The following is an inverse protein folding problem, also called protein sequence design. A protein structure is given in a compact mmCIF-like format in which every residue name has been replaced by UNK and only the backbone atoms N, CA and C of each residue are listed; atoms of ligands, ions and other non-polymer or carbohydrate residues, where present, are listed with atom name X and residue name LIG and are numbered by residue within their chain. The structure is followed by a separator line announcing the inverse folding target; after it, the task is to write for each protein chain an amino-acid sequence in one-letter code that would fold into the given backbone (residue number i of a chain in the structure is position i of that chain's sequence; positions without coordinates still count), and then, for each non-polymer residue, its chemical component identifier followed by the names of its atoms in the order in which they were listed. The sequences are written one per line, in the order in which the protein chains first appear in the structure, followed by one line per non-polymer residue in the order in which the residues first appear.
data_IF_655932229624
#
_entry.id   IF_655932229624
#
_cell.length_a   1.000
_cell.length_b   1.000
_cell.length_c   1.000
_cell.angle_alpha   90.00
_cell.angle_beta   90.00
_cell.angle_gamma   90.00
#
_symmetry.space_group_name_H-M   'P 1'
#
loop_
_entity.id
_entity.type
_entity.pdbx_description
1 polymer ?
#
# COMPACT_ATOMS: atom_id res chain seq x y z
N UNK A 1 10.68 -20.80 20.69
CA UNK A 1 9.62 -19.91 19.54
C UNK A 1 8.83 -18.85 20.65
N UNK A 2 9.16 -17.66 20.48
CA UNK A 2 8.82 -16.37 21.29
C UNK A 2 7.44 -16.25 20.80
N UNK A 3 6.45 -15.53 21.44
CA UNK A 3 5.20 -15.12 21.18
C UNK A 3 4.87 -13.72 21.66
N UNK A 4 4.70 -12.91 20.36
CA UNK A 4 3.75 -11.51 20.74
C UNK A 4 2.62 -11.81 21.29
N UNK A 5 1.80 -11.52 22.48
CA UNK A 5 0.23 -11.47 22.09
C UNK A 5 -0.37 -10.04 22.88
N UNK A 6 0.63 -8.91 23.39
CA UNK A 6 -0.40 -7.83 23.31
C UNK A 6 0.20 -7.41 21.67
N UNK A 7 -1.44 -7.82 21.37
CA UNK A 7 -2.08 -7.36 20.12
C UNK A 7 -3.10 -6.39 20.03
N UNK A 8 -2.96 -5.13 19.50
CA UNK A 8 -4.15 -3.88 19.12
C UNK A 8 -4.94 -4.08 18.36
N UNK A 9 -6.28 -4.25 18.58
CA UNK A 9 -7.31 -4.50 17.65
C UNK A 9 -6.94 -3.23 15.87
N UNK A 10 -6.91 -3.80 14.58
CA UNK A 10 -6.22 -3.36 13.79
C UNK A 10 -6.71 -4.24 12.54
N UNK A 11 -7.32 -3.79 11.69
CA UNK A 11 -7.36 -4.76 10.49
C UNK A 11 -5.97 -5.86 10.02
N UNK A 12 -4.96 -4.92 10.26
CA UNK A 12 -3.63 -5.79 9.93
C UNK A 12 -3.59 -6.84 10.96
N UNK A 13 -3.93 -6.90 12.41
CA UNK A 13 -4.11 -7.76 13.15
C UNK A 13 -5.25 -8.09 13.62
N UNK A 14 -5.99 -8.29 12.39
CA UNK A 14 -7.91 -9.29 12.19
C UNK A 14 -7.87 -10.72 12.59
N UNK A 15 -8.11 -11.05 13.80
CA UNK A 15 -8.14 -12.75 13.74
C UNK A 15 -6.55 -13.24 14.35
N UNK A 16 -5.71 -12.05 14.71
CA UNK A 16 -4.56 -12.50 15.19
C UNK A 16 -4.32 -12.46 16.63
N UNK A 17 -4.46 -13.80 16.98
CA UNK A 17 -4.35 -14.10 19.06
C UNK A 17 -2.62 -13.67 19.22
N UNK A 18 -1.57 -14.56 18.17
CA UNK A 18 -0.65 -14.55 18.23
C UNK A 18 0.19 -14.43 17.00
N UNK A 19 1.67 -13.61 17.48
CA UNK A 19 2.64 -13.55 16.31
C UNK A 19 4.02 -14.40 16.85
N UNK A 20 3.85 -15.32 16.18
CA UNK A 20 5.57 -16.02 16.16
C UNK A 20 6.72 -14.80 15.78
N UNK A 21 7.66 -14.70 16.75
CA UNK A 21 8.68 -14.00 16.52
C UNK A 21 10.29 -14.73 16.85
N UNK A 22 10.58 -14.50 15.62
CA UNK A 22 11.80 -15.22 15.09
C UNK A 22 12.99 -14.08 14.83
N UNK A 23 14.16 -14.26 15.63
CA UNK A 23 15.03 -13.19 15.38
C UNK A 23 14.37 -11.88 15.51
N UNK A 24 13.73 -11.36 16.27
CA UNK A 24 13.07 -10.19 16.59
C UNK A 24 13.55 -8.96 16.79
N UNK A 25 13.43 -7.54 16.42
CA UNK A 25 14.66 -6.58 16.53
C UNK A 25 13.23 -5.52 16.52
N UNK A 26 13.53 -4.73 17.85
CA UNK A 26 12.51 -3.47 18.13
C UNK A 26 12.71 -2.41 17.25
N UNK A 27 11.36 -1.90 17.19
CA UNK A 27 11.42 0.04 16.58
C UNK A 27 11.76 0.20 17.57
N UNK A 28 12.96 1.25 17.50
CA UNK A 28 12.67 2.12 19.19
C UNK A 28 12.65 3.84 18.64
N UNK A 29 12.41 3.99 17.24
CA UNK A 29 11.89 5.18 16.71
C UNK A 29 11.37 5.47 15.92
N UNK A 30 10.56 6.30 15.92
CA UNK A 30 9.09 6.68 15.14
C UNK A 30 8.57 8.14 15.31
N UNK A 31 8.13 8.77 14.44
CA UNK A 31 7.76 10.29 14.87
C UNK A 31 5.77 10.41 14.18
N UNK A 32 5.28 9.29 13.75
CA UNK A 32 4.13 8.64 13.84
C UNK A 32 4.08 7.51 13.50
N UNK A 33 2.77 7.12 14.23
CA UNK A 33 2.10 5.54 13.48
C UNK A 33 1.35 5.18 14.87
N UNK A 34 1.13 3.81 14.44
CA UNK A 34 0.27 3.27 15.75
C UNK A 34 1.07 2.07 16.22
N UNK A 35 1.73 1.66 17.23
CA UNK A 35 2.10 0.90 17.58
C UNK A 35 1.05 -1.02 18.00
N UNK A 36 0.92 -1.93 17.22
CA UNK A 36 0.08 -2.53 16.78
C UNK A 36 -0.06 -3.79 17.74
N UNK A 37 2.09 -3.90 17.69
CA UNK A 37 2.33 -4.91 18.80
C UNK A 37 3.69 -4.94 19.53
N UNK A 38 3.50 -5.64 20.82
CA UNK A 38 4.71 -5.23 21.48
C UNK A 38 4.84 -7.03 22.14
N UNK A 39 6.46 -6.89 22.20
CA UNK A 39 6.94 -8.72 23.14
C UNK A 39 6.07 -7.70 24.49
N UNK A 40 6.35 -9.13 25.74
CA UNK A 40 6.44 -8.96 26.71
C UNK A 40 7.03 -8.37 27.34
N UNK A 41 6.66 -8.02 28.78
CA UNK A 41 7.32 -6.92 30.25
C UNK A 41 8.47 -8.02 30.44
N UNK A 42 8.78 -9.35 29.98
CA UNK A 42 9.95 -10.08 29.94
C UNK A 42 10.61 -10.42 29.57
N UNK A 43 10.31 -10.10 28.32
CA UNK A 43 11.50 -10.13 26.82
C UNK A 43 12.55 -9.29 27.43
N UNK A 44 14.07 -9.28 26.70
CA UNK A 44 14.76 -8.33 27.09
C UNK A 44 15.86 -8.19 25.36
N UNK A 45 16.86 -7.42 25.32
CA UNK A 45 17.69 -7.52 24.11
C UNK A 45 18.92 -8.11 24.32
N UNK A 46 19.35 -9.50 23.88
CA UNK A 46 20.32 -10.06 23.97
C UNK A 46 21.47 -9.24 23.29
N UNK A 47 22.43 -8.74 23.97
CA UNK A 47 23.69 -8.16 23.60
C UNK A 47 24.42 -8.96 23.23
N UNK A 48 25.24 -9.52 21.93
CA UNK A 48 26.26 -10.52 22.40
C UNK A 48 27.20 -10.58 23.53
N UNK A 49 26.58 -11.68 24.37
CA UNK A 49 27.07 -11.99 25.85
C UNK A 49 27.31 -13.09 25.88
N UNK A 50 27.44 -12.90 27.33
CA UNK A 50 27.70 -14.69 27.90
C UNK A 50 27.14 -16.27 27.64
N UNK A 51 26.14 -15.47 26.76
CA UNK A 51 25.53 -17.27 25.92
C UNK A 51 24.05 -16.67 25.62
N UNK A 52 23.80 -17.26 24.32
CA UNK A 52 22.18 -17.05 23.99
C UNK A 52 21.03 -17.48 24.84
N UNK A 53 20.25 -16.99 25.18
CA UNK A 53 18.79 -17.04 26.57
C UNK A 53 19.19 -16.58 27.64
N UNK A 54 20.10 -16.47 28.17
CA UNK A 54 20.52 -16.06 29.60
C UNK A 54 20.15 -14.09 29.61
N UNK A 55 19.32 -13.67 30.17
CA UNK A 55 19.59 -12.13 30.04
C UNK A 55 20.51 -11.74 31.14
N UNK A 56 21.45 -11.10 30.81
CA UNK A 56 22.66 -10.15 31.43
C UNK A 56 22.44 -9.24 32.19
N UNK A 57 22.58 -8.72 33.21
CA UNK A 57 22.25 -7.49 34.35
C UNK A 57 21.62 -6.39 33.36
N UNK A 58 22.70 -5.69 32.23
CA UNK A 58 22.50 -4.77 31.90
C UNK A 58 22.10 -4.39 30.81
N UNK A 59 21.49 -5.81 30.22
CA UNK A 59 20.30 -5.85 28.97
C UNK A 59 18.59 -4.91 29.23
N UNK A 60 18.19 -4.46 28.27
CA UNK A 60 17.25 -3.67 28.42
C UNK A 60 16.16 -4.41 28.64
N UNK A 61 14.99 -4.16 29.44
CA UNK A 61 13.59 -4.73 29.86
C UNK A 61 12.61 -4.62 28.30
N UNK A 62 11.56 -5.56 27.89
CA UNK A 62 10.85 -5.19 26.88
C UNK A 62 9.73 -4.44 28.21
N UNK A 63 8.39 -4.24 27.80
CA UNK A 63 8.28 -4.43 26.38
C UNK A 63 8.35 -3.55 25.28
N UNK A 64 8.92 -4.30 24.23
CA UNK A 64 9.36 -3.55 23.23
C UNK A 64 8.23 -3.44 22.18
N UNK A 65 8.11 -2.39 21.17
CA UNK A 65 7.53 -2.39 20.27
C UNK A 65 7.71 -3.04 18.62
N UNK A 66 7.12 -4.11 18.30
CA UNK A 66 7.40 -5.03 17.15
C UNK A 66 6.86 -4.69 16.04
N UNK A 67 5.65 -3.81 15.80
CA UNK A 67 4.39 -3.95 14.53
C UNK A 67 4.20 -2.63 14.90
N UNK A 68 4.77 -2.09 13.80
CA UNK A 68 4.23 -0.45 13.90
C UNK A 68 3.60 -0.41 12.16
N UNK A 69 1.92 0.29 12.25
CA UNK A 69 1.20 0.77 11.32
C UNK A 69 1.43 2.44 10.94
N UNK A 70 1.55 3.09 9.67
CA UNK A 70 1.48 4.64 9.83
C UNK A 70 1.01 4.55 8.80
N UNK A 71 0.16 5.39 8.66
CA UNK A 71 -1.99 5.55 7.64
C UNK A 71 -1.26 6.53 7.04
N UNK A 72 -0.45 7.73 7.35
CA UNK A 72 -0.30 9.15 6.35
C UNK A 72 1.17 9.06 6.72
N UNK A 73 2.05 8.75 5.61
CA UNK A 73 3.01 9.61 4.92
C UNK A 73 2.91 9.84 3.73
N UNK A 74 2.61 10.83 3.37
CA UNK A 74 2.07 11.55 2.12
C UNK A 74 0.57 11.29 1.73
N UNK A 75 0.66 10.70 0.74
CA UNK A 75 -0.72 9.71 0.23
C UNK A 75 -0.82 8.00 0.53
N UNK A 76 0.38 7.53 1.11
CA UNK A 76 0.59 6.35 1.23
C UNK A 76 0.60 5.74 3.03
N UNK A 77 0.40 4.58 2.78
CA UNK A 77 0.18 3.89 4.02
C UNK A 77 1.99 3.06 4.14
N UNK A 78 2.81 3.15 5.31
CA UNK A 78 3.41 1.56 5.71
C UNK A 78 3.17 0.92 7.01
N UNK A 79 3.73 -0.41 6.92
CA UNK A 79 3.89 -1.19 8.08
C UNK A 79 5.43 -1.75 7.95
N UNK A 80 5.51 -1.56 9.20
CA UNK A 80 7.10 -2.14 9.52
C UNK A 80 6.94 -3.24 10.71
N UNK A 81 7.59 -4.22 10.62
CA UNK A 81 7.37 -5.17 11.16
C UNK A 81 9.13 -6.05 11.97
N UNK A 82 9.15 -5.75 13.22
CA UNK A 82 10.73 -6.08 13.36
C UNK A 82 10.79 -7.43 13.83
N UNK A 83 11.42 -8.46 13.00
CA UNK A 83 11.40 -9.40 13.46
C UNK A 83 11.73 -10.51 11.30
N UNK A 84 12.31 -10.36 10.62
CA UNK A 84 12.05 -10.74 9.03
C UNK A 84 12.08 -12.38 9.03
N UNK A 85 12.37 -13.15 10.27
CA UNK A 85 12.44 -14.25 9.98
C UNK A 85 11.73 -15.19 10.88
N UNK A 86 10.27 -13.83 10.96
CA UNK A 86 9.55 -14.92 11.39
C UNK A 86 7.98 -15.07 10.62
N UNK A 87 8.74 -14.73 9.16
CA UNK A 87 7.93 -15.11 7.83
C UNK A 87 8.64 -15.98 6.87
N UNK A 88 9.99 -17.05 7.23
CA UNK A 88 10.62 -17.97 7.21
C UNK A 88 9.51 -19.21 7.06
N UNK A 89 10.09 -20.05 6.23
CA UNK A 89 8.92 -21.07 5.53
C UNK A 89 8.78 -21.96 7.33
N UNK A 90 9.93 -22.35 7.95
CA UNK A 90 9.61 -23.17 9.20
C UNK A 90 9.29 -22.39 10.20
N UNK A 91 8.79 -21.06 10.41
CA UNK A 91 7.96 -20.53 11.17
C UNK A 91 6.10 -20.46 10.33
N UNK A 92 6.40 -19.88 9.11
CA UNK A 92 5.15 -20.08 8.73
C UNK A 92 4.27 -21.18 8.09
N UNK A 93 5.06 -22.31 8.28
CA UNK A 93 4.66 -23.77 7.92
C UNK A 93 3.91 -24.57 9.31
N UNK A 94 4.57 -24.13 10.30
CA UNK A 94 4.05 -24.78 11.66
C UNK A 94 2.71 -24.59 12.10
N UNK A 95 1.67 -25.60 12.26
CA UNK A 95 0.77 -25.71 12.47
C UNK A 95 0.52 -24.70 14.28
N UNK A 96 -0.86 -24.43 13.67
CA UNK A 96 -1.64 -23.08 14.26
C UNK A 96 -0.38 -22.04 14.49
N UNK A 97 0.34 -21.60 13.37
CA UNK A 97 0.70 -20.11 13.30
C UNK A 97 -0.29 -19.22 12.46
N UNK A 98 0.20 -18.12 12.52
CA UNK A 98 -0.99 -16.60 12.03
C UNK A 98 0.14 -15.41 11.04
N UNK A 99 1.25 -15.85 11.21
CA UNK A 99 2.15 -15.03 10.85
C UNK A 99 1.80 -14.54 9.27
N UNK A 100 1.53 -15.74 8.31
CA UNK A 100 1.07 -15.77 6.95
C UNK A 100 -0.53 -14.90 6.99
N UNK A 101 -1.38 -15.07 8.11
CA UNK A 101 -2.59 -14.34 8.04
C UNK A 101 -2.15 -12.76 8.43
N UNK A 102 -1.40 -12.33 9.24
CA UNK A 102 -0.85 -11.34 9.53
C UNK A 102 -0.07 -10.38 8.35
N UNK A 103 0.66 -10.93 7.26
CA UNK A 103 1.28 -11.23 6.42
C UNK A 103 -0.17 -10.62 5.45
N UNK A 104 -1.12 -11.23 5.01
CA UNK A 104 -1.91 -11.35 4.04
C UNK A 104 -2.73 -10.07 4.31
N UNK A 105 -2.85 -9.93 5.71
CA UNK A 105 -3.96 -8.63 6.43
C UNK A 105 -3.17 -7.59 6.26
N UNK A 106 -1.98 -7.33 6.16
CA UNK A 106 -1.00 -6.16 6.30
C UNK A 106 -1.01 -5.46 4.34
N UNK A 107 -0.71 -6.67 3.29
CA UNK A 107 -0.81 -6.49 2.10
C UNK A 107 -2.42 -6.34 1.60
N UNK A 108 -3.22 -6.59 2.55
CA UNK A 108 -4.74 -5.97 2.27
C UNK A 108 -4.75 -4.61 2.79
N UNK A 109 -4.60 -4.28 4.07
CA UNK A 109 -4.35 -2.92 4.26
C UNK A 109 -4.05 -1.72 3.58
N UNK A 110 -2.72 -2.33 3.08
CA UNK A 110 -1.93 -1.26 2.49
C UNK A 110 -2.49 -1.01 1.11
N UNK A 111 -3.40 -2.15 0.38
CA UNK A 111 -3.57 -1.94 -1.04
C UNK A 111 -5.63 -1.76 -0.89
N UNK A 112 -6.20 -1.74 0.40
CA UNK A 112 -7.79 -1.21 0.44
C UNK A 112 -8.35 -0.08 0.10
N UNK A 113 -8.99 0.17 -0.91
CA UNK A 113 -9.86 1.56 -1.21
C UNK A 113 -9.26 2.73 -0.49
N UNK A 114 -8.50 3.56 -0.98
CA UNK A 114 -7.46 4.52 0.08
C UNK A 114 -6.38 4.84 0.20
N UNK A 115 -5.98 3.29 -0.14
CA UNK A 115 -4.17 3.60 -1.06
C UNK A 115 -4.13 3.85 -1.94
N UNK A 116 -3.14 4.53 -2.50
CA UNK A 116 -2.35 5.11 -4.08
C UNK A 116 -2.88 3.87 -4.96
N UNK A 117 -2.61 2.51 -4.81
CA UNK A 117 -2.39 1.39 -6.14
C UNK A 117 -4.12 1.13 -6.24
N UNK A 118 -4.92 1.12 -5.36
CA UNK A 118 -6.56 1.17 -5.73
C UNK A 118 -6.87 2.45 -6.49
N UNK A 119 -6.31 3.80 -6.07
CA UNK A 119 -7.36 5.00 -6.86
C UNK A 119 -6.35 5.15 -7.90
N UNK A 120 -5.28 4.73 -8.45
CA UNK A 120 -5.22 5.23 -10.05
C UNK A 120 -6.14 3.92 -11.08
N UNK A 121 -5.80 2.72 -10.33
CA UNK A 121 -6.77 2.39 -10.77
C UNK A 121 -8.40 2.83 -11.21
N UNK A 122 -8.78 2.66 -10.66
CA UNK A 122 -10.34 3.75 -10.44
C UNK A 122 -9.95 4.92 -11.58
N UNK A 123 -9.48 5.44 -11.10
CA UNK A 123 -9.04 6.97 -12.06
C UNK A 123 -8.46 6.20 -13.47
N UNK A 124 -7.90 5.14 -13.94
CA UNK A 124 -7.87 4.69 -15.17
C UNK A 124 -9.32 4.33 -15.89
N UNK A 125 -9.66 3.46 -14.93
CA UNK A 125 -10.99 2.71 -15.06
C UNK A 125 -12.31 4.54 -15.78
N UNK A 126 -11.90 5.04 -15.08
CA UNK A 126 -12.90 6.28 -15.32
C UNK A 126 -12.50 7.10 -16.37
N UNK A 127 -11.17 7.20 -16.54
CA UNK A 127 -10.41 7.96 -17.79
C UNK A 127 -10.64 7.39 -19.10
N UNK A 128 -10.47 5.89 -19.16
CA UNK A 128 -11.12 5.01 -19.95
C UNK A 128 -12.65 4.78 -20.30
N UNK A 129 -13.92 5.21 -19.19
CA UNK A 129 -14.89 5.63 -19.70
C UNK A 129 -14.86 6.80 -20.70
N UNK A 130 -14.65 8.07 -20.11
CA UNK A 130 -14.64 9.29 -20.56
C UNK A 130 -13.97 9.12 -21.86
N UNK A 131 -12.73 7.82 -22.52
CA UNK A 131 -12.20 8.06 -23.67
C UNK A 131 -13.56 7.48 -24.83
N UNK A 132 -14.16 6.42 -23.94
CA UNK A 132 -15.68 6.15 -25.06
C UNK A 132 -16.59 6.86 -25.31
N UNK A 133 -16.85 7.61 -24.12
CA UNK A 133 -17.61 8.95 -24.84
C UNK A 133 -17.05 9.76 -25.78
N UNK A 134 -16.45 10.09 -25.37
CA UNK A 134 -15.66 11.14 -26.37
C UNK A 134 -15.65 10.65 -27.64
N UNK A 135 -15.08 9.23 -27.72
CA UNK A 135 -15.26 8.72 -28.86
C UNK A 135 -16.47 8.71 -29.73
N UNK A 136 -17.49 8.34 -28.95
CA UNK A 136 -19.10 8.49 -28.95
C UNK A 136 -19.42 10.09 -29.76
N UNK A 137 -19.15 10.60 -29.24
CA UNK A 137 -19.68 12.23 -29.27
C UNK A 137 -18.60 12.52 -30.77
N UNK A 138 -17.54 11.98 -31.16
CA UNK A 138 -16.30 12.15 -32.63
C UNK A 138 -16.89 11.45 -33.83
N UNK A 139 -17.60 10.68 -33.45
CA UNK A 139 -18.41 9.36 -34.50
C UNK A 139 -19.62 10.38 -34.79
N UNK A 140 -20.02 11.09 -33.53
CA UNK A 140 -21.19 11.72 -33.85
C UNK A 140 -21.43 13.06 -34.03
N UNK A 141 -19.75 13.44 -35.33
CA UNK A 141 -19.47 14.78 -35.17
C UNK A 141 -19.65 16.29 -34.45
N UNK A 142 -19.80 16.04 -33.01
CA UNK A 142 -19.86 16.52 -32.06
C UNK A 142 -18.50 17.02 -31.58
N UNK A 143 -18.08 17.63 -32.33
CA UNK A 143 -16.28 17.57 -32.31
C UNK A 143 -15.82 18.67 -31.46
N UNK A 144 -16.92 20.01 -30.57
CA UNK A 144 -16.61 20.55 -29.51
C UNK A 144 -16.70 19.64 -28.04
N UNK A 145 -17.64 19.06 -28.59
CA UNK A 145 -18.15 18.00 -26.73
C UNK A 145 -17.29 17.16 -26.56
N UNK A 146 -16.79 16.19 -28.31
CA UNK A 146 -15.95 15.51 -28.01
C UNK A 146 -14.58 15.64 -27.29
N UNK A 147 -13.88 17.09 -28.20
CA UNK A 147 -12.38 17.90 -27.08
C UNK A 147 -12.81 17.55 -26.11
N UNK A 148 -13.93 18.55 -25.47
CA UNK A 148 -13.77 18.85 -23.67
C UNK A 148 -14.21 17.76 -23.24
N UNK A 149 -14.30 16.02 -23.07
CA UNK A 149 -14.20 15.21 -22.62
C UNK A 149 -13.11 14.15 -22.92
N UNK A 150 -12.53 14.39 -23.94
CA UNK A 150 -11.12 14.85 -24.28
C UNK A 150 -10.01 14.88 -23.88
N UNK A 151 -10.20 15.98 -23.05
CA UNK A 151 -9.15 16.96 -22.18
C UNK A 151 -9.74 16.41 -20.58
N UNK A 152 -10.67 15.84 -20.12
CA UNK A 152 -10.99 15.38 -18.99
C UNK A 152 -10.89 14.11 -18.88
N UNK A 153 -10.52 13.47 -19.84
CA UNK A 153 -10.23 11.97 -19.93
C UNK A 153 -7.99 12.13 -19.76
N UNK A 154 -7.91 13.21 -20.36
CA UNK A 154 -6.40 13.20 -19.94
C UNK A 154 -6.21 13.42 -18.83
N UNK A 155 -7.09 14.49 -18.07
CA UNK A 155 -7.03 15.09 -16.20
C UNK A 155 -6.85 13.98 -15.47
N UNK A 156 -7.70 13.02 -16.05
CA UNK A 156 -7.90 11.84 -15.05
C UNK A 156 -7.15 10.87 -15.47
N UNK A 157 -6.14 10.35 -16.40
CA UNK A 157 -5.16 9.82 -17.02
C UNK A 157 -3.74 10.53 -15.67
N UNK A 158 -3.31 11.58 -16.08
CA UNK A 158 -2.77 12.50 -15.25
C UNK A 158 -2.85 12.70 -14.05
N UNK A 159 -3.83 12.36 -13.11
CA UNK A 159 -4.19 12.33 -11.78
C UNK A 159 -3.75 10.89 -11.18
N UNK A 160 -4.30 9.91 -12.06
CA UNK A 160 -3.95 8.53 -12.15
C UNK A 160 -2.05 8.07 -11.93
N UNK A 161 -1.64 8.89 -13.43
CA UNK A 161 -0.51 8.81 -13.38
C UNK A 161 0.61 9.57 -12.41
N UNK A 162 0.31 10.74 -11.30
CA UNK A 162 0.75 11.16 -10.12
C UNK A 162 0.55 10.73 -8.99
N UNK A 163 -0.84 9.82 -8.69
CA UNK A 163 -0.69 9.15 -7.74
C UNK A 163 0.69 7.77 -7.75
N UNK A 164 0.51 6.97 -9.01
CA UNK A 164 1.32 5.78 -9.07
C UNK A 164 1.57 5.73 -10.50
N UNK A 165 3.03 6.13 -10.73
CA UNK A 165 3.55 6.28 -12.13
C UNK A 165 3.07 4.53 -12.61
N UNK A 166 2.22 4.68 -14.13
CA UNK A 166 1.97 3.70 -14.68
C UNK A 166 1.76 3.66 -16.27
N UNK A 167 1.93 2.68 -16.81
CA UNK A 167 2.41 2.78 -18.05
C UNK A 167 0.80 2.62 -19.01
N UNK A 168 -0.34 2.17 -18.34
CA UNK A 168 -1.79 2.73 -18.66
C UNK A 168 -2.12 3.72 -19.08
N UNK A 169 -2.22 5.02 -17.85
CA UNK A 169 -2.18 6.28 -17.72
C UNK A 169 -1.28 6.60 -18.99
N UNK A 170 -0.16 6.39 -19.45
CA UNK A 170 0.71 6.99 -20.12
C UNK A 170 0.71 6.78 -21.63
N UNK A 171 0.25 5.72 -21.71
CA UNK A 171 -0.92 4.94 -22.95
C UNK A 171 -1.61 5.85 -23.14
N UNK A 172 -2.94 6.13 -22.55
CA UNK A 172 -4.07 6.80 -22.62
C UNK A 172 -3.73 8.04 -23.14
N UNK A 173 -3.02 8.69 -22.08
CA UNK A 173 -2.46 10.29 -22.67
C UNK A 173 -2.61 10.37 -23.97
N UNK A 174 -1.26 9.33 -24.65
CA UNK A 174 -1.04 9.71 -25.72
C UNK A 174 -1.84 9.12 -26.93
N UNK A 175 -2.60 8.20 -26.75
CA UNK A 175 -3.79 7.68 -27.57
C UNK A 175 -4.91 9.22 -27.67
N UNK A 176 -5.51 9.54 -26.58
CA UNK A 176 -6.17 11.04 -26.48
C UNK A 176 -5.89 11.92 -27.19
N UNK A 177 -4.23 12.08 -27.04
CA UNK A 177 -3.56 13.11 -27.94
C UNK A 177 -4.03 13.39 -29.14
N UNK A 178 -3.92 12.41 -29.50
CA UNK A 178 -3.70 11.45 -31.22
C UNK A 178 -6.05 12.21 -31.88
N UNK A 179 -6.44 11.90 -30.90
CA UNK A 179 -7.36 12.01 -31.34
C UNK A 179 -8.29 13.62 -30.95
N UNK A 180 -7.15 14.54 -30.39
CA UNK A 180 -7.70 15.92 -29.68
C UNK A 180 -7.12 16.64 -31.02
N UNK A 181 -6.03 16.32 -31.67
CA UNK A 181 -5.47 16.88 -32.79
C UNK A 181 -6.10 17.19 -34.26
N UNK A 182 -7.31 15.57 -34.44
CA UNK A 182 -8.06 15.56 -35.23
C UNK A 182 -9.38 15.88 -35.04
N UNK A 183 -9.67 16.01 -33.70
CA UNK A 183 -10.92 17.06 -33.47
C UNK A 183 -10.85 18.68 -33.81
N UNK A 184 -10.01 19.02 -33.71
CA UNK A 184 -8.93 20.38 -33.63
C UNK A 184 -8.85 20.65 -35.30
N UNK A 185 -8.45 19.81 -35.93
CA UNK A 185 -8.56 19.93 -37.42
C UNK A 185 -9.87 19.90 -38.07
N UNK A 186 -10.79 19.13 -37.67
CA UNK A 186 -11.93 19.26 -37.67
C UNK A 186 -12.94 20.29 -37.30
N UNK A 187 -12.37 20.97 -36.16
CA UNK A 187 -13.26 22.77 -35.98
C UNK A 187 -12.49 23.40 -36.73
N UNK A 188 -11.87 23.62 -36.90
CA UNK A 188 -10.80 24.66 -37.93
C UNK A 188 -11.29 24.76 -39.12
N UNK A 189 -11.79 23.61 -40.27
CA UNK A 189 -12.31 23.50 -41.11
C UNK A 189 -13.67 23.60 -41.15
N UNK A 190 -14.47 23.56 -40.29
CA UNK A 190 -16.08 23.79 -40.48
C UNK A 190 -16.18 25.69 -39.82
N UNK A 191 -15.26 26.42 -39.25
CA UNK A 191 -15.43 28.11 -39.19
C UNK A 191 -15.50 28.50 -40.51
#
# INVERSE_FOLDING_TARGET
MFYATDIVNHPITKNIDKIALNGGIPIVSYKSGRVLTRTSGSSWIDHEGNGSGTKDREEEEGPFDILLAIENIGRGRAVFFGGAMSFWNEVTLESGQQNLDLFANAIKWLGEPGGPYKQYKILNEQAQVLVQEALSLYETYKLSEAKETFLDAIDAFEESNEMYANSEAIKGIKEVESHLEKCETGLDKNR
#
